data_IF_545279431516
#
_entry.id   IF_545279431516
#
_cell.length_a   1.000
_cell.length_b   1.000
_cell.length_c   1.000
_cell.angle_alpha   90.00
_cell.angle_beta   90.00
_cell.angle_gamma   90.00
#
_symmetry.space_group_name_H-M   'P 1'
#
loop_
_entity.id
_entity.type
_entity.pdbx_description
1 polymer ?
#
# COMPACT_ATOMS: atom_id res chain seq x y z
N UNK A 1 -13.49 -21.31 9.64
CA UNK A 1 -13.17 -20.56 10.87
C UNK A 1 -12.34 -18.97 10.82
N UNK A 2 -13.13 -18.06 10.03
CA UNK A 2 -12.23 -17.03 9.16
C UNK A 2 -12.23 -15.64 10.25
N UNK A 3 -11.79 -15.83 11.60
CA UNK A 3 -11.42 -14.62 12.20
C UNK A 3 -11.41 -12.91 11.62
N UNK A 4 -11.33 -12.19 12.42
CA UNK A 4 -11.69 -10.95 12.06
C UNK A 4 -10.37 -10.37 11.33
N UNK A 5 -9.62 -11.13 11.06
CA UNK A 5 -7.79 -11.08 10.72
C UNK A 5 -7.84 -10.72 8.94
N UNK A 6 -8.80 -11.06 8.50
CA UNK A 6 -8.95 -10.94 7.12
C UNK A 6 -9.44 -9.77 6.54
N UNK A 7 -10.64 -9.39 8.16
CA UNK A 7 -11.49 -8.30 7.62
C UNK A 7 -10.97 -7.22 6.67
N UNK A 8 -10.93 -6.41 5.98
CA UNK A 8 -10.71 -5.78 5.21
C UNK A 8 -10.71 -4.58 5.96
N UNK A 9 -9.72 -4.08 5.74
CA UNK A 9 -9.81 -1.96 6.35
C UNK A 9 -10.33 -1.16 5.64
N UNK A 10 -11.62 -0.39 5.47
CA UNK A 10 -11.93 0.69 4.63
C UNK A 10 -10.78 0.84 3.64
N UNK A 11 -10.96 0.93 2.32
CA UNK A 11 -9.81 1.26 1.18
C UNK A 11 -8.69 2.27 1.76
N UNK A 12 -7.70 2.71 1.52
CA UNK A 12 -6.74 3.77 2.28
C UNK A 12 -6.34 3.78 0.79
N UNK A 13 -6.62 5.07 0.09
CA UNK A 13 -5.55 5.30 -1.08
C UNK A 13 -4.59 6.62 -0.30
N UNK A 14 -3.23 6.50 -0.49
CA UNK A 14 -2.43 7.07 0.27
C UNK A 14 -1.63 8.09 -0.47
N UNK A 15 -1.90 9.42 -0.63
CA UNK A 15 -1.47 9.88 -1.45
C UNK A 15 0.22 10.83 -0.73
N UNK A 16 1.24 9.92 -1.94
CA UNK A 16 2.55 10.68 -1.26
C UNK A 16 3.40 11.13 -1.62
N UNK A 17 3.98 12.39 -1.01
CA UNK A 17 4.26 13.53 -2.01
C UNK A 17 6.13 13.24 -2.18
N UNK A 18 6.85 12.95 -3.14
CA UNK A 18 8.52 12.72 -3.07
C UNK A 18 8.83 14.83 -2.51
N UNK A 19 9.55 14.48 -1.76
CA UNK A 19 10.63 15.51 -0.77
C UNK A 19 11.53 15.77 -1.77
N UNK A 20 11.96 14.98 -2.49
CA UNK A 20 13.63 15.08 -2.91
C UNK A 20 13.94 16.00 -4.25
N UNK A 21 12.58 17.28 -4.32
CA UNK A 21 13.28 18.11 -5.35
C UNK A 21 12.79 19.02 -4.10
N UNK A 22 13.30 20.05 -3.92
CA UNK A 22 13.34 21.13 -3.06
C UNK A 22 13.09 22.59 -4.46
N UNK A 23 11.64 22.61 -4.63
CA UNK A 23 11.18 23.71 -5.22
C UNK A 23 9.45 23.34 -6.25
N UNK A 24 9.16 22.49 -5.85
CA UNK A 24 7.65 22.01 -6.22
C UNK A 24 6.75 21.86 -5.32
N UNK A 25 6.41 22.60 -4.60
CA UNK A 25 5.74 23.09 -3.35
C UNK A 25 4.24 23.04 -3.98
N UNK A 26 4.28 23.59 -4.76
CA UNK A 26 2.36 23.50 -5.64
C UNK A 26 1.25 22.92 -6.26
N UNK A 27 1.28 21.77 -5.57
CA UNK A 27 0.62 20.08 -5.72
C UNK A 27 0.18 19.55 -6.83
N UNK A 28 1.80 18.92 -7.53
CA UNK A 28 1.94 17.94 -8.31
C UNK A 28 2.56 16.70 -7.59
N UNK A 29 0.97 16.02 -7.39
CA UNK A 29 1.64 14.50 -6.82
C UNK A 29 2.59 13.66 -7.62
N UNK A 30 3.84 13.30 -6.90
CA UNK A 30 5.23 13.05 -7.25
C UNK A 30 4.88 11.39 -8.00
N UNK A 31 3.84 10.92 -6.86
CA UNK A 31 2.98 9.69 -7.41
C UNK A 31 1.87 9.13 -6.25
N UNK A 32 1.15 8.63 -6.53
CA UNK A 32 -0.09 7.88 -5.98
C UNK A 32 0.12 6.62 -5.36
N UNK A 33 -0.18 6.07 -4.37
CA UNK A 33 -0.31 4.93 -4.39
C UNK A 33 -1.83 4.35 -3.81
N UNK A 34 -2.32 3.22 -4.43
CA UNK A 34 -3.41 2.78 -4.10
C UNK A 34 -3.17 1.13 -3.36
N UNK A 35 -3.83 0.58 -2.25
CA UNK A 35 -3.85 -0.42 -1.68
C UNK A 35 -4.89 -0.59 -0.87
N UNK A 36 -4.83 -2.49 -0.76
CA UNK A 36 -6.22 -2.85 0.38
C UNK A 36 -5.13 -3.39 1.17
N UNK A 37 -5.05 -2.88 2.56
CA UNK A 37 -4.91 -2.87 4.09
C UNK A 37 -5.70 -4.04 4.56
N UNK A 38 -5.31 -4.63 5.25
CA UNK A 38 -5.81 -6.21 6.11
C UNK A 38 -5.92 -5.69 7.64
N UNK A 39 -6.76 -6.07 8.74
CA UNK A 39 -6.46 -5.88 9.98
C UNK A 39 -5.07 -6.28 10.53
N UNK A 40 -4.89 -7.41 10.10
CA UNK A 40 -3.10 -8.37 10.14
C UNK A 40 -2.53 -7.32 9.96
N UNK A 41 -2.12 -6.06 9.08
CA UNK A 41 -1.50 -5.17 8.85
C UNK A 41 -0.95 -6.11 7.40
N UNK A 42 -1.41 -7.39 6.70
CA UNK A 42 -0.73 -7.31 5.21
C UNK A 42 -1.71 -6.07 4.56
N UNK A 43 -0.92 -6.35 3.50
CA UNK A 43 -1.66 -5.16 2.05
C UNK A 43 -1.35 -6.20 0.74
N UNK A 44 -2.25 -5.97 -0.02
CA UNK A 44 -2.53 -6.75 -1.40
C UNK A 44 -2.85 -5.30 -2.20
N UNK A 45 -3.14 -6.06 -3.57
CA UNK A 45 -3.46 -5.08 -4.75
C UNK A 45 -3.04 -3.68 -4.58
N UNK A 46 -1.54 -3.73 -4.79
CA UNK A 46 -0.92 -2.19 -4.79
C UNK A 46 -0.82 -1.84 -6.08
N UNK A 47 -1.29 -0.49 -6.08
CA UNK A 47 -0.99 0.41 -7.32
C UNK A 47 -0.18 1.55 -7.37
N UNK A 48 1.01 1.63 -8.11
CA UNK A 48 1.67 2.95 -8.08
C UNK A 48 1.20 3.37 -9.53
N UNK A 49 1.06 4.84 -9.28
CA UNK A 49 0.67 5.55 -10.50
C UNK A 49 1.41 6.65 -10.27
N UNK A 50 2.60 7.16 -11.16
CA UNK A 50 3.60 8.18 -11.33
C UNK A 50 3.13 9.48 -12.47
N UNK A 51 2.01 9.19 -12.56
CA UNK A 51 0.85 10.28 -13.80
C UNK A 51 0.97 9.72 -15.63
N UNK A 52 2.57 9.21 -15.82
CA UNK A 52 2.27 8.69 -16.73
C UNK A 52 3.17 7.47 -17.16
N UNK A 53 2.84 6.84 -16.15
CA UNK A 53 2.71 4.79 -16.40
C UNK A 53 1.72 4.47 -14.85
N UNK A 54 1.44 3.61 -14.30
CA UNK A 54 1.08 2.55 -13.38
C UNK A 54 1.73 1.30 -12.98
N UNK A 55 2.08 0.97 -12.41
CA UNK A 55 2.70 -0.41 -11.99
C UNK A 55 1.72 -1.13 -11.10
N UNK A 56 0.82 -1.95 -11.29
CA UNK A 56 -0.03 -2.72 -10.58
C UNK A 56 0.54 -4.14 -9.81
N UNK A 57 0.91 -4.15 -8.47
CA UNK A 57 1.38 -5.59 -8.03
C UNK A 57 0.17 -6.25 -7.13
N UNK A 58 0.44 -7.70 -7.97
CA UNK A 58 -0.58 -8.48 -7.52
C UNK A 58 -0.02 -9.47 -6.33
N UNK A 59 -0.16 -9.73 -4.47
CA UNK A 59 0.44 -10.52 -3.74
C UNK A 59 0.67 -12.11 -4.09
N UNK A 60 1.30 -12.21 -4.61
CA UNK A 60 1.23 -13.66 -5.39
C UNK A 60 1.54 -14.86 -4.48
N UNK A 61 2.84 -14.71 -3.08
CA UNK A 61 2.88 -15.55 -1.95
C UNK A 61 3.42 -14.56 -0.99
N UNK A 62 2.12 -15.30 0.13
CA UNK A 62 2.89 -14.69 1.25
C UNK A 62 3.02 -15.86 2.55
N UNK A 63 4.08 -15.64 2.86
CA UNK A 63 5.40 -16.78 3.96
C UNK A 63 4.69 -15.98 5.65
N UNK A 64 4.20 -16.36 6.45
CA UNK A 64 4.10 -16.01 8.00
C UNK A 64 5.17 -16.51 8.35
N UNK A 65 5.78 -15.71 9.32
CA UNK A 65 6.92 -15.76 10.29
C UNK A 65 5.99 -16.95 11.73
N UNK A 66 6.36 -17.36 11.75
CA UNK A 66 6.26 -18.50 13.45
C UNK A 66 6.53 -17.56 14.18
N UNK A 67 5.47 -16.89 15.27
CA UNK A 67 5.25 -16.13 16.29
C UNK A 67 6.71 -16.70 16.71
N UNK A 68 7.45 -15.16 17.33
CA UNK A 68 8.52 -15.32 18.26
C UNK A 68 7.67 -15.91 19.68
N UNK A 69 8.36 -17.40 19.64
CA UNK A 69 8.68 -17.52 20.82
C UNK A 69 8.67 -16.54 22.36
N UNK A 70 8.11 -15.82 22.83
CA UNK A 70 8.26 -15.19 23.76
C UNK A 70 9.07 -15.82 25.05
#
# INVERSE_FOLDING_TARGET
SGGRENDLVPSTVARCYDFREPGDYLGNVGYEVDFRMFANGVADHLVLDYGDFAVAGRLSRLEPLTEPGC
#
